data_IF_930733276216
#
_entry.id   IF_930733276216
#
_cell.length_a   1.000
_cell.length_b   1.000
_cell.length_c   1.000
_cell.angle_alpha   90.00
_cell.angle_beta   90.00
_cell.angle_gamma   90.00
#
_symmetry.space_group_name_H-M   'P 1'
#
loop_
_entity.id
_entity.type
_entity.pdbx_description
1 polymer ?
#
# COMPACT_ATOMS: atom_id res chain seq x y z
N UNK A 1 -0.23 -25.90 -2.72
CA UNK A 1 0.28 -25.51 -1.82
C UNK A 1 1.02 -24.09 -2.38
N UNK A 2 0.61 -22.48 -1.84
CA UNK A 2 0.99 -21.74 -2.14
C UNK A 2 1.90 -21.40 -0.84
N UNK A 3 3.08 -20.96 -1.03
CA UNK A 3 3.74 -20.27 0.00
C UNK A 3 4.33 -19.01 -0.19
N UNK A 4 4.19 -17.67 0.84
CA UNK A 4 4.45 -16.04 1.17
C UNK A 4 5.07 -16.28 2.12
N UNK A 5 6.33 -15.24 1.89
CA UNK A 5 7.64 -14.87 2.75
C UNK A 5 7.37 -13.70 3.26
N UNK A 6 7.29 -13.11 4.26
CA UNK A 6 7.50 -11.49 4.59
C UNK A 6 8.48 -11.98 5.92
N UNK A 7 9.70 -10.93 5.65
CA UNK A 7 10.33 -10.54 6.71
C UNK A 7 10.73 -9.24 7.53
N UNK A 8 10.33 -8.57 8.82
CA UNK A 8 9.68 -7.30 9.39
C UNK A 8 10.94 -7.38 10.48
N UNK A 9 10.54 -6.16 11.00
CA UNK A 9 11.63 -5.66 12.18
C UNK A 9 11.38 -6.20 13.62
N UNK A 10 9.78 -5.92 13.51
CA UNK A 10 9.50 -6.11 15.03
C UNK A 10 8.16 -6.94 15.02
N UNK A 11 8.18 -7.96 16.40
CA UNK A 11 7.11 -9.40 16.24
C UNK A 11 5.79 -8.64 17.06
N UNK A 12 5.80 -7.30 17.48
CA UNK A 12 4.63 -7.04 17.76
C UNK A 12 3.52 -6.84 16.62
N UNK A 13 4.09 -5.67 15.86
CA UNK A 13 3.02 -5.70 14.89
C UNK A 13 2.60 -6.88 14.35
N UNK A 14 3.43 -7.90 13.71
CA UNK A 14 2.91 -9.01 12.98
C UNK A 14 2.38 -10.05 13.94
N UNK A 15 2.38 -10.26 15.12
CA UNK A 15 1.80 -11.24 16.18
C UNK A 15 0.02 -10.14 16.32
N UNK A 16 0.23 -9.23 16.49
CA UNK A 16 -0.90 -8.30 17.09
C UNK A 16 -1.96 -8.84 15.60
N UNK A 17 -1.64 -8.57 14.14
CA UNK A 17 -2.31 -8.42 12.82
C UNK A 17 -2.80 -10.12 12.83
N UNK A 18 -2.28 -11.06 13.55
CA UNK A 18 -2.13 -12.54 13.45
C UNK A 18 -3.22 -12.71 14.25
N UNK A 19 -3.45 -12.40 15.40
CA UNK A 19 -4.39 -12.76 16.70
C UNK A 19 -5.43 -11.83 17.17
N UNK A 20 -5.13 -10.63 17.46
CA UNK A 20 -6.13 -9.64 17.93
C UNK A 20 -7.30 -9.87 17.41
N UNK A 21 -8.14 -9.61 18.17
CA UNK A 21 -9.83 -9.92 17.99
C UNK A 21 -10.49 -11.34 17.23
N UNK A 22 -9.15 -12.75 17.96
CA UNK A 22 -9.94 -13.62 17.66
C UNK A 22 -9.78 -14.10 16.19
N UNK A 23 -9.26 -13.39 15.40
CA UNK A 23 -8.56 -13.45 14.35
C UNK A 23 -7.80 -14.62 13.57
N UNK A 24 -6.92 -15.82 14.97
CA UNK A 24 -6.53 -16.48 14.54
C UNK A 24 -6.61 -17.26 15.98
N UNK A 25 -6.48 -18.97 15.35
CA UNK A 25 -5.87 -19.37 16.53
C UNK A 25 -4.27 -20.13 16.72
N UNK A 26 -4.08 -19.93 17.94
CA UNK A 26 -2.69 -20.63 17.71
C UNK A 26 -2.80 -21.97 18.21
N UNK A 27 -2.14 -22.61 17.12
CA UNK A 27 -2.27 -24.07 16.74
C UNK A 27 -0.91 -24.94 16.99
N UNK A 28 0.20 -24.39 17.11
CA UNK A 28 1.37 -24.80 17.25
C UNK A 28 2.50 -23.94 17.77
N UNK A 29 3.56 -24.04 17.81
CA UNK A 29 4.71 -23.99 18.23
C UNK A 29 5.51 -23.95 19.37
N UNK A 30 6.26 -23.56 19.03
CA UNK A 30 7.67 -24.06 20.28
C UNK A 30 7.27 -22.84 21.44
N UNK A 31 6.67 -21.61 21.47
CA UNK A 31 6.65 -20.34 22.73
C UNK A 31 5.49 -20.66 23.79
N UNK A 32 5.95 -20.04 24.49
CA UNK A 32 5.18 -20.22 26.23
C UNK A 32 4.01 -19.20 25.72
N UNK A 33 3.98 -17.92 24.87
CA UNK A 33 2.95 -16.97 25.06
C UNK A 33 1.59 -17.17 24.40
N UNK A 34 0.64 -16.31 25.07
CA UNK A 34 -0.77 -17.03 24.15
C UNK A 34 -1.40 -15.95 23.72
N UNK A 35 -0.55 -14.55 24.01
CA UNK A 35 -1.41 -13.02 23.56
C UNK A 35 -0.20 -12.62 22.98
N UNK A 36 -0.67 -11.61 21.58
CA UNK A 36 0.42 -10.83 20.90
C UNK A 36 1.38 -10.56 21.78
N UNK A 37 1.30 -9.76 23.51
CA UNK A 37 1.66 -9.17 24.04
C UNK A 37 2.81 -10.21 24.62
N UNK A 38 2.38 -11.28 24.97
CA UNK A 38 3.48 -11.81 25.65
C UNK A 38 4.43 -12.66 24.66
N UNK A 39 4.10 -13.08 23.67
CA UNK A 39 4.73 -13.86 22.66
C UNK A 39 5.83 -12.78 22.44
N UNK A 40 5.37 -11.21 21.92
CA UNK A 40 6.07 -10.28 21.65
C UNK A 40 7.22 -9.72 22.64
N UNK A 41 6.85 -10.61 23.99
CA UNK A 41 8.13 -10.29 25.10
C UNK A 41 9.07 -11.25 24.83
N UNK A 42 7.78 -12.59 24.23
CA UNK A 42 9.17 -13.80 24.97
C UNK A 42 10.02 -13.51 23.38
N UNK A 43 9.71 -13.44 22.50
CA UNK A 43 10.07 -13.24 21.06
C UNK A 43 11.79 -12.06 21.69
N UNK A 44 11.00 -10.58 22.17
CA UNK A 44 11.87 -10.05 22.29
C UNK A 44 13.25 -10.15 23.21
N UNK A 45 13.01 -11.04 23.84
CA UNK A 45 14.69 -11.80 24.58
C UNK A 45 15.60 -12.22 23.36
N UNK A 46 15.29 -12.77 22.78
CA UNK A 46 15.96 -13.15 21.89
C UNK A 46 16.67 -12.55 20.83
N UNK A 47 15.62 -11.26 20.12
CA UNK A 47 16.20 -10.06 19.76
C UNK A 47 17.14 -9.41 20.22
N UNK A 48 17.30 -8.97 21.74
CA UNK A 48 18.29 -8.63 22.04
C UNK A 48 19.53 -9.04 22.03
N UNK A 49 19.72 -10.62 21.34
CA UNK A 49 21.46 -10.86 21.34
C UNK A 49 21.41 -10.58 19.85
N UNK A 50 20.98 -9.95 19.13
CA UNK A 50 20.92 -9.17 17.78
C UNK A 50 20.64 -7.60 17.14
N UNK A 51 21.02 -6.77 18.72
CA UNK A 51 19.92 -5.22 18.32
C UNK A 51 20.46 -4.70 16.67
N UNK A 52 21.31 -5.39 16.19
CA UNK A 52 20.97 -4.41 14.51
C UNK A 52 20.72 -5.27 13.42
N UNK A 53 19.85 -6.15 13.91
CA UNK A 53 19.43 -7.04 13.16
C UNK A 53 17.97 -6.28 12.27
N UNK A 54 18.40 -5.55 11.20
CA UNK A 54 17.28 -5.17 10.29
C UNK A 54 16.21 -6.55 10.13
N UNK A 55 16.14 -7.25 9.96
CA UNK A 55 14.79 -8.49 9.74
C UNK A 55 14.86 -9.37 10.51
N UNK A 56 14.33 -9.35 11.58
CA UNK A 56 15.11 -10.26 12.80
C UNK A 56 13.43 -11.73 12.32
N UNK A 57 12.36 -10.79 12.28
CA UNK A 57 11.13 -11.61 11.96
C UNK A 57 11.00 -12.33 10.55
N UNK A 58 10.61 -13.94 10.45
CA UNK A 58 10.59 -14.16 9.36
C UNK A 58 8.50 -14.92 9.92
N UNK A 59 7.80 -13.92 8.66
CA UNK A 59 6.28 -14.46 8.73
C UNK A 59 6.17 -15.03 7.48
N UNK A 60 5.57 -16.11 7.31
CA UNK A 60 5.11 -17.27 6.38
C UNK A 60 3.63 -17.47 6.51
N UNK A 61 3.15 -17.63 5.56
CA UNK A 61 1.94 -18.07 4.80
C UNK A 61 1.84 -19.05 4.23
N UNK A 62 1.32 -20.43 4.50
CA UNK A 62 1.40 -21.69 3.40
C UNK A 62 -0.69 -21.97 3.60
N UNK A 63 -0.77 -21.85 2.00
CA UNK A 63 -2.40 -21.53 1.90
C UNK A 63 -2.12 -22.84 1.06
N UNK A 64 -3.46 -23.86 1.01
CA UNK A 64 -4.06 -24.70 0.46
C UNK A 64 -5.08 -24.18 -0.74
N UNK A 65 -4.80 -24.95 -2.11
CA UNK A 65 -6.29 -24.64 -3.28
C UNK A 65 -7.31 -24.84 -2.19
N UNK A 66 -8.66 -24.21 -2.46
CA UNK A 66 -9.63 -24.60 -1.99
C UNK A 66 -10.63 -25.43 -1.97
N UNK A 67 -10.01 -26.33 -2.71
CA UNK A 67 -10.75 -27.83 -2.93
C UNK A 67 -9.62 -29.09 -2.56
N UNK A 68 -8.44 -28.36 -2.17
CA UNK A 68 -7.66 -29.88 -0.85
C UNK A 68 -8.56 -29.93 0.22
N UNK A 69 -8.63 -31.53 0.79
CA UNK A 69 -9.16 -31.36 2.11
C UNK A 69 -8.04 -30.30 3.15
N UNK A 70 -9.49 -30.01 3.98
CA UNK A 70 -9.15 -29.08 5.50
C UNK A 70 -7.92 -30.22 5.91
N UNK A 71 -6.62 -29.86 6.49
CA UNK A 71 -5.94 -30.51 7.58
C UNK A 71 -6.49 -29.87 8.83
N UNK A 72 -6.36 -31.18 9.62
CA UNK A 72 -6.78 -30.51 11.29
C UNK A 72 -5.32 -29.93 12.10
N UNK A 73 -5.73 -29.24 13.13
CA UNK A 73 -4.96 -28.64 13.98
C UNK A 73 -3.15 -29.16 14.22
N UNK A 74 -3.52 -30.65 14.76
CA UNK A 74 -2.18 -31.71 14.79
C UNK A 74 -1.17 -31.32 13.46
N UNK A 75 -2.11 -31.97 12.56
CA UNK A 75 -1.34 -31.81 10.68
C UNK A 75 -0.71 -30.55 10.29
N UNK A 76 -1.82 -29.52 10.39
CA UNK A 76 -1.16 -28.16 10.07
C UNK A 76 0.37 -28.03 11.06
N UNK A 77 0.18 -28.36 12.36
CA UNK A 77 1.45 -27.97 13.42
C UNK A 77 2.75 -28.64 12.74
N UNK A 78 1.97 -30.14 12.36
CA UNK A 78 3.75 -30.77 11.85
C UNK A 78 3.85 -29.95 10.67
N UNK A 79 3.09 -29.64 9.62
CA UNK A 79 3.55 -29.31 8.42
C UNK A 79 4.49 -28.21 8.61
N UNK A 80 3.98 -27.29 9.32
CA UNK A 80 4.54 -26.19 10.36
C UNK A 80 6.02 -26.58 10.30
N UNK A 81 5.83 -27.04 11.61
CA UNK A 81 7.30 -27.82 11.81
C UNK A 81 8.54 -28.16 11.30
N UNK A 82 7.95 -29.05 9.74
CA UNK A 82 8.64 -29.60 9.08
C UNK A 82 9.05 -28.38 7.98
N UNK A 83 7.93 -27.90 7.78
CA UNK A 83 8.63 -26.32 6.55
C UNK A 83 9.93 -25.52 7.37
N UNK A 84 9.57 -25.53 8.61
CA UNK A 84 10.43 -24.33 8.88
C UNK A 84 11.94 -24.97 9.57
N UNK A 85 12.01 -26.52 9.54
CA UNK A 85 12.78 -27.52 10.10
C UNK A 85 13.73 -27.43 8.51
N UNK A 86 12.98 -27.81 7.38
CA UNK A 86 13.73 -27.57 6.12
C UNK A 86 14.06 -26.78 5.15
N UNK A 87 13.56 -25.88 6.33
CA UNK A 87 13.84 -24.04 5.87
C UNK A 87 14.87 -23.74 6.32
N UNK A 88 15.67 -24.50 7.18
CA UNK A 88 16.70 -24.04 8.43
C UNK A 88 16.00 -23.10 9.61
N UNK A 89 15.36 -23.40 10.36
CA UNK A 89 14.78 -22.80 11.30
C UNK A 89 14.78 -23.79 13.21
N UNK A 90 15.66 -24.62 12.42
CA UNK A 90 15.73 -25.66 13.98
C UNK A 90 16.25 -24.55 14.99
N UNK A 91 15.46 -24.75 16.20
CA UNK A 91 16.45 -23.98 17.28
C UNK A 91 15.90 -22.43 17.29
N UNK A 92 14.67 -22.35 16.39
CA UNK A 92 14.53 -21.07 16.35
C UNK A 92 12.79 -20.69 16.93
N UNK A 93 12.84 -19.76 17.65
CA UNK A 93 11.81 -20.09 18.68
C UNK A 93 10.34 -19.33 17.32
N UNK A 94 9.26 -19.87 17.23
CA UNK A 94 8.24 -20.00 16.48
C UNK A 94 6.61 -20.26 17.18
N UNK A 95 5.63 -19.52 16.04
CA UNK A 95 4.51 -19.80 16.55
C UNK A 95 4.05 -19.93 15.44
N UNK A 96 3.01 -21.02 15.36
CA UNK A 96 1.92 -21.39 14.43
C UNK A 96 -0.12 -20.68 14.49
N UNK A 97 -0.36 -19.81 13.55
CA UNK A 97 -1.50 -19.57 13.71
C UNK A 97 -2.26 -19.54 12.50
N UNK A 98 -3.68 -20.33 12.69
CA UNK A 98 -4.53 -20.91 11.90
C UNK A 98 -5.45 -19.83 12.04
N UNK A 99 -5.74 -19.67 10.33
CA UNK A 99 -7.09 -18.39 10.30
C UNK A 99 -8.05 -19.49 9.77
N UNK A 100 -9.04 -19.00 9.88
CA UNK A 100 -11.02 -19.37 8.88
C UNK A 100 -11.85 -18.38 8.97
N UNK A 101 -10.77 -17.09 8.40
CA UNK A 101 -11.53 -16.04 7.47
C UNK A 101 -11.43 -16.39 5.93
N UNK A 102 -11.01 -17.35 5.61
CA UNK A 102 -10.83 -17.33 3.85
C UNK A 102 -11.65 -18.63 3.27
N UNK A 103 -11.70 -19.03 2.15
CA UNK A 103 -11.78 -20.31 1.53
C UNK A 103 -10.74 -21.06 1.49
N UNK A 104 -9.86 -20.36 1.48
CA UNK A 104 -8.42 -21.30 1.33
C UNK A 104 -7.97 -21.48 2.50
N UNK A 105 -8.33 -22.92 3.08
CA UNK A 105 -7.16 -23.53 4.17
C UNK A 105 -5.94 -22.82 4.43
N UNK A 106 -5.50 -22.03 5.80
CA UNK A 106 -4.36 -21.17 5.61
C UNK A 106 -3.81 -21.40 7.16
N UNK A 107 -2.58 -21.62 6.91
CA UNK A 107 -1.84 -20.79 8.31
C UNK A 107 -0.82 -20.00 8.47
N UNK A 108 -0.78 -19.22 8.98
CA UNK A 108 0.59 -18.22 9.58
C UNK A 108 2.05 -18.88 10.51
N UNK A 109 2.70 -19.18 10.20
CA UNK A 109 4.01 -18.94 10.87
C UNK A 109 4.90 -17.88 10.97
N UNK A 110 5.15 -17.13 12.68
CA UNK A 110 5.19 -16.22 13.17
C UNK A 110 6.69 -16.86 13.88
N UNK A 111 8.07 -16.76 12.85
CA UNK A 111 9.14 -16.99 13.68
C UNK A 111 10.63 -16.13 13.40
N UNK A 112 11.29 -15.91 14.57
CA UNK A 112 12.67 -15.42 14.99
C UNK A 112 13.32 -16.17 13.94
N UNK A 113 14.49 -14.90 13.27
CA UNK A 113 15.69 -15.39 12.40
C UNK A 113 16.52 -15.81 13.23
N UNK A 114 16.46 -15.27 14.80
CA UNK A 114 18.28 -15.28 15.89
C UNK A 114 17.49 -17.22 16.47
N UNK A 115 18.21 -17.67 16.46
CA UNK A 115 18.07 -19.31 17.00
C UNK A 115 18.51 -18.80 18.64
N UNK A 116 18.05 -20.00 19.66
CA UNK A 116 18.54 -20.27 20.17
C UNK A 116 19.91 -20.05 20.59
N UNK A 117 20.87 -19.89 21.09
CA UNK A 117 22.79 -20.12 21.41
C UNK A 117 22.21 -21.02 22.39
N UNK A 118 23.16 -21.96 22.19
CA UNK A 118 23.00 -23.40 22.84
C UNK A 118 24.48 -23.07 23.28
N UNK A 119 25.40 -22.38 23.19
CA UNK A 119 27.14 -21.71 23.42
C UNK A 119 27.53 -20.44 24.01
N UNK A 120 26.52 -19.94 24.62
CA UNK A 120 26.78 -18.39 24.98
C UNK A 120 27.15 -17.35 23.81
N UNK A 121 27.13 -17.43 22.92
CA UNK A 121 27.53 -16.34 21.98
C UNK A 121 26.59 -15.75 21.08
N UNK A 122 26.50 -14.60 20.60
CA UNK A 122 25.89 -14.00 19.72
C UNK A 122 24.60 -14.98 18.70
N UNK A 123 23.56 -14.85 18.98
CA UNK A 123 22.53 -15.95 18.62
C UNK A 123 22.52 -16.15 17.28
N UNK A 124 22.93 -17.32 15.99
CA UNK A 124 23.15 -17.26 14.87
C UNK A 124 21.40 -16.96 14.31
N UNK A 125 22.00 -16.65 13.03
CA UNK A 125 21.02 -15.81 12.14
C UNK A 125 20.70 -16.69 10.89
N UNK A 126 19.38 -17.23 11.04
CA UNK A 126 18.85 -18.14 10.03
C UNK A 126 19.12 -17.10 8.46
N UNK A 127 19.89 -17.65 7.85
CA UNK A 127 20.18 -17.48 5.86
C UNK A 127 19.20 -16.91 4.85
N UNK A 128 19.09 -15.59 4.41
CA UNK A 128 17.87 -15.76 3.66
C UNK A 128 18.06 -16.04 2.20
N UNK A 129 18.89 -16.81 2.11
CA UNK A 129 19.72 -16.79 1.25
C UNK A 129 18.91 -18.19 0.00
N UNK A 130 18.35 -17.56 -1.32
CA UNK A 130 17.71 -18.77 -1.82
C UNK A 130 16.08 -19.00 -1.16
N UNK A 131 16.10 -18.65 -0.07
CA UNK A 131 14.24 -18.79 0.07
C UNK A 131 13.20 -19.19 -0.74
N UNK A 132 12.63 -17.84 -1.50
CA UNK A 132 11.36 -18.33 -2.42
C UNK A 132 11.87 -19.46 -3.01
N UNK A 133 13.31 -19.91 -3.72
CA UNK A 133 13.37 -21.14 -4.31
C UNK A 133 13.63 -22.78 -2.90
N UNK A 134 14.17 -22.59 -2.24
CA UNK A 134 14.07 -23.47 -0.83
C UNK A 134 12.25 -23.86 -0.87
N UNK A 135 11.26 -22.46 0.16
CA UNK A 135 10.26 -22.59 0.41
C UNK A 135 9.42 -23.51 -0.43
N UNK A 136 9.49 -23.08 -2.10
CA UNK A 136 8.70 -23.65 -3.32
C UNK A 136 8.79 -25.47 -2.95
N UNK A 137 10.30 -25.32 -3.05
CA UNK A 137 10.85 -26.97 -3.59
C UNK A 137 10.14 -27.39 -1.81
N UNK A 138 10.48 -27.07 -0.79
CA UNK A 138 9.69 -27.85 0.40
C UNK A 138 8.15 -28.34 0.31
N UNK A 139 7.62 -26.73 -0.36
CA UNK A 139 6.24 -27.19 0.14
C UNK A 139 5.32 -28.17 -1.29
N UNK A 140 6.38 -27.86 -2.54
CA UNK A 140 6.26 -29.52 -3.12
C UNK A 140 6.17 -30.96 -2.66
N UNK A 141 7.12 -30.92 -1.71
CA UNK A 141 7.48 -32.16 -1.40
C UNK A 141 6.28 -32.20 0.16
N UNK A 142 6.01 -31.46 0.55
CA UNK A 142 4.79 -31.10 2.11
C UNK A 142 3.21 -31.84 0.88
N UNK A 143 3.05 -31.08 -0.08
CA UNK A 143 2.21 -31.58 -1.24
C UNK A 143 1.93 -32.67 -1.53
N UNK A 144 3.12 -33.49 -1.75
CA UNK A 144 3.63 -34.92 -2.62
C UNK A 144 3.22 -35.83 -1.21
N UNK A 145 3.62 -35.27 -0.08
CA UNK A 145 3.82 -36.56 1.12
C UNK A 145 2.28 -36.78 1.89
N UNK A 146 1.70 -35.41 1.64
CA UNK A 146 -0.03 -35.10 2.56
C UNK A 146 -1.25 -35.44 1.09
N UNK A 147 -0.51 -35.82 -0.26
CA UNK A 147 -1.72 -36.00 -1.05
C UNK A 147 -2.21 -34.44 -1.54
N UNK A 148 -2.01 -33.22 -1.21
CA UNK A 148 -2.40 -32.01 -1.22
C UNK A 148 -2.43 -31.93 -3.10
N UNK A 149 -2.90 -31.14 -3.48
CA UNK A 149 -2.72 -30.73 -5.22
C UNK A 149 -1.71 -29.80 -5.62
N UNK A 150 -0.67 -30.21 -6.38
CA UNK A 150 0.37 -29.50 -6.62
C UNK A 150 0.07 -28.37 -7.24
N UNK A 151 0.36 -27.09 -7.19
CA UNK A 151 0.04 -25.75 -7.89
C UNK A 151 1.28 -25.83 -8.35
N UNK A 152 0.85 -25.23 -9.92
CA UNK A 152 1.99 -24.45 -10.82
C UNK A 152 2.90 -24.02 -10.23
N UNK A 153 4.51 -23.87 -10.33
CA UNK A 153 5.21 -23.51 -10.33
C UNK A 153 5.25 -21.99 -11.05
N UNK A 154 5.93 -20.99 -10.11
CA UNK A 154 5.20 -19.93 -10.90
C UNK A 154 6.94 -19.90 -12.01
N UNK A 155 5.77 -19.83 -13.86
CA UNK A 155 6.64 -19.91 -14.88
C UNK A 155 7.87 -18.90 -15.03
N UNK A 156 9.53 -19.19 -14.77
CA UNK A 156 10.24 -18.75 -15.26
C UNK A 156 10.48 -18.01 -16.38
N UNK A 157 9.74 -17.26 -16.91
CA UNK A 157 10.07 -16.76 -18.55
C UNK A 157 11.57 -16.64 -18.54
N UNK A 158 12.13 -17.36 -19.65
CA UNK A 158 13.25 -17.67 -20.04
C UNK A 158 13.36 -16.30 -20.73
N UNK A 159 15.26 -16.32 -20.69
CA UNK A 159 16.19 -14.90 -20.71
C UNK A 159 16.13 -14.58 -22.02
N UNK A 160 15.83 -13.03 -22.20
CA UNK A 160 16.63 -12.58 -23.49
C UNK A 160 17.81 -11.98 -23.15
N UNK A 161 18.55 -12.07 -21.35
CA UNK A 161 19.95 -11.16 -21.45
C UNK A 161 20.69 -12.03 -21.78
N UNK A 162 21.13 -12.97 -22.37
CA UNK A 162 22.26 -14.09 -23.15
C UNK A 162 23.13 -13.25 -23.65
N UNK A 163 23.07 -12.15 -24.68
CA UNK A 163 23.78 -11.17 -25.09
C UNK A 163 25.02 -10.67 -24.48
N UNK A 164 24.64 -10.22 -23.24
CA UNK A 164 25.11 -9.15 -22.59
C UNK A 164 26.23 -9.45 -21.97
N UNK A 165 26.68 -10.37 -22.07
CA UNK A 165 27.96 -10.93 -20.58
C UNK A 165 29.63 -10.86 -21.06
N UNK A 166 30.07 -10.32 -22.23
CA UNK A 166 31.04 -9.83 -22.66
C UNK A 166 31.85 -8.42 -23.00
N UNK A 167 31.58 -7.75 -22.08
CA UNK A 167 32.58 -6.40 -22.03
C UNK A 167 32.15 -6.03 -20.71
N UNK A 168 33.79 -5.38 -19.83
CA UNK A 168 34.68 -5.61 -18.96
C UNK A 168 34.20 -4.59 -17.78
N UNK A 169 33.94 -4.42 -16.13
CA UNK A 169 34.22 -3.56 -15.17
C UNK A 169 34.44 -2.60 -15.92
N UNK A 170 33.37 -2.13 -15.33
CA UNK A 170 33.62 -0.86 -14.13
C UNK A 170 31.85 -0.56 -13.64
N UNK A 171 31.80 -0.42 -12.59
CA UNK A 171 31.16 0.65 -11.24
C UNK A 171 29.88 1.08 -12.02
N UNK A 172 28.31 0.68 -11.34
CA UNK A 172 27.59 0.24 -10.68
C UNK A 172 26.39 0.49 -10.45
N UNK A 173 25.68 -0.55 -10.63
CA UNK A 173 23.94 -0.97 -10.45
C UNK A 173 23.20 0.14 -11.04
N UNK A 174 22.23 -0.43 -12.11
CA UNK A 174 21.06 0.16 -12.11
C UNK A 174 19.91 -0.86 -11.57
N UNK A 175 19.28 0.12 -11.07
CA UNK A 175 17.87 -0.99 -10.31
C UNK A 175 17.55 -2.18 -11.31
N UNK A 176 16.60 -2.72 -10.85
CA UNK A 176 15.86 -4.32 -11.26
C UNK A 176 14.27 -3.95 -10.75
N UNK A 177 13.67 -4.00 -11.58
CA UNK A 177 12.38 -4.23 -11.45
C UNK A 177 11.48 -5.50 -11.13
N UNK A 178 10.85 -5.34 -10.43
CA UNK A 178 9.99 -6.54 -9.57
C UNK A 178 9.03 -7.20 -10.44
N UNK A 179 8.55 -8.37 -10.86
CA UNK A 179 7.71 -8.85 -11.60
C UNK A 179 5.95 -8.41 -11.02
N UNK A 180 5.28 -8.39 -11.79
CA UNK A 180 4.11 -8.05 -12.07
C UNK A 180 3.23 -9.09 -11.36
N UNK A 181 2.37 -8.36 -9.75
CA UNK A 181 1.70 -8.90 -8.80
C UNK A 181 0.46 -9.49 -9.64
N UNK A 182 -0.14 -9.65 -10.82
CA UNK A 182 -1.15 -9.69 -11.14
C UNK A 182 -1.91 -11.11 -10.22
N UNK A 183 -1.17 -12.42 -9.74
CA UNK A 183 -1.73 -13.64 -9.66
C UNK A 183 -1.37 -13.49 -7.85
N UNK A 184 -1.51 -12.83 -7.21
CA UNK A 184 -1.43 -12.96 -5.63
C UNK A 184 -2.52 -12.47 -5.22
N UNK A 185 -3.27 -13.98 -4.58
CA UNK A 185 -4.00 -14.30 -3.46
C UNK A 185 -4.35 -12.49 -2.46
N UNK A 186 -5.78 -11.73 -2.31
CA UNK A 186 -5.72 -10.83 -1.38
C UNK A 186 -5.16 -11.12 -0.33
N UNK A 187 -5.27 -11.78 0.60
CA UNK A 187 -4.92 -12.51 1.64
C UNK A 187 -3.31 -12.38 1.96
N UNK A 188 -2.66 -13.09 0.74
CA UNK A 188 -1.36 -12.33 1.00
C UNK A 188 -0.42 -11.50 0.60
N UNK A 189 -1.33 -10.43 0.02
CA UNK A 189 -1.45 -9.05 0.22
C UNK A 189 -1.29 -8.54 1.51
N UNK A 190 -3.05 -9.18 1.97
CA UNK A 190 -2.75 -8.01 3.46
C UNK A 190 -1.69 -8.79 4.18
N UNK A 191 -1.41 -9.62 4.30
CA UNK A 191 -0.21 -10.20 5.47
C UNK A 191 1.13 -9.47 4.58
N UNK A 192 1.66 -9.13 3.79
CA UNK A 192 2.74 -8.61 3.35
C UNK A 192 2.90 -7.16 3.72
N UNK A 193 1.68 -6.34 3.48
CA UNK A 193 1.04 -4.98 4.75
C UNK A 193 1.06 -4.92 5.58
N UNK A 194 0.98 -6.22 7.09
CA UNK A 194 1.31 -5.49 8.03
C UNK A 194 2.45 -6.01 8.58
N UNK A 195 3.63 -6.28 7.62
CA UNK A 195 5.31 -5.60 8.41
C UNK A 195 5.38 -4.52 7.75
N UNK A 196 4.81 -3.64 7.09
CA UNK A 196 5.19 -2.37 6.70
C UNK A 196 5.26 -1.38 7.97
N UNK A 197 6.00 -0.14 8.83
CA UNK A 197 6.09 0.87 9.63
C UNK A 197 5.86 1.97 9.18
N UNK A 198 4.96 3.12 9.89
CA UNK A 198 5.53 4.40 9.84
C UNK A 198 5.51 4.61 8.30
N UNK A 199 6.83 5.15 8.20
CA UNK A 199 7.35 6.35 7.26
C UNK A 199 7.17 4.95 5.31
N UNK A 200 7.10 3.71 5.98
CA UNK A 200 6.80 2.97 4.57
C UNK A 200 5.17 2.65 4.08
N UNK A 201 4.24 3.65 4.95
CA UNK A 201 2.96 3.42 4.81
C UNK A 201 2.64 4.80 4.36
N UNK A 202 1.74 4.79 2.70
CA UNK A 202 1.16 6.09 3.07
C UNK A 202 -0.36 5.83 3.30
N UNK A 203 -0.97 6.36 4.32
CA UNK A 203 -2.27 5.92 5.09
C UNK A 203 -2.49 7.01 5.57
N UNK A 204 -4.16 6.73 6.12
CA UNK A 204 -5.20 8.11 6.94
C UNK A 204 -5.89 6.87 7.53
N UNK A 205 -6.57 7.38 8.47
CA UNK A 205 -7.43 6.84 9.13
C UNK A 205 -8.22 7.98 9.79
N UNK A 206 -9.71 7.33 9.94
CA UNK A 206 -10.87 7.92 10.42
C UNK A 206 -10.83 8.76 11.96
N UNK A 207 -10.29 10.02 12.07
CA UNK A 207 -10.45 10.67 13.19
C UNK A 207 -9.63 9.59 14.67
N UNK A 208 -9.90 9.93 16.00
CA UNK A 208 -9.24 9.71 17.09
C UNK A 208 -9.75 8.22 17.57
N UNK A 209 -9.70 7.51 16.66
CA UNK A 209 -10.09 5.74 17.31
C UNK A 209 -11.95 6.02 17.18
N UNK A 210 -12.14 5.56 16.38
CA UNK A 210 -14.12 4.80 16.08
C UNK A 210 -14.31 4.07 16.74
N UNK A 211 -15.36 3.80 17.81
CA UNK A 211 -15.95 3.19 18.58
C UNK A 211 -15.87 1.53 17.77
N UNK A 212 -15.93 0.25 18.09
CA UNK A 212 -15.88 -1.01 17.18
C UNK A 212 -16.99 -0.75 16.31
N UNK A 213 -18.26 -0.28 16.93
CA UNK A 213 -19.90 -0.58 16.02
C UNK A 213 -19.57 0.37 15.17
N UNK A 214 -19.11 1.94 15.25
CA UNK A 214 -19.04 2.76 14.05
C UNK A 214 -17.59 2.31 13.07
N UNK A 215 -16.69 1.25 13.59
CA UNK A 215 -15.91 0.67 12.66
C UNK A 215 -16.67 -0.19 11.68
N UNK A 216 -17.73 -1.23 12.53
CA UNK A 216 -18.29 -2.15 11.27
C UNK A 216 -19.37 -1.47 11.13
N UNK A 217 -20.22 -0.25 10.88
CA UNK A 217 -20.93 0.36 10.39
C UNK A 217 -20.06 1.32 9.03
N UNK A 218 -18.93 1.58 8.80
CA UNK A 218 -18.15 1.82 7.94
C UNK A 218 -17.37 0.46 6.96
N UNK A 219 -17.28 -0.22 7.54
CA UNK A 219 -16.57 -1.16 7.19
C UNK A 219 -18.01 -2.29 6.06
N UNK A 220 -19.32 -2.40 6.56
CA UNK A 220 -20.69 -2.47 5.60
C UNK A 220 -20.86 -1.57 4.41
N UNK A 221 -20.51 -0.07 4.63
CA UNK A 221 -20.73 0.51 3.54
C UNK A 221 -19.62 0.15 2.34
N UNK A 222 -18.97 -0.32 2.84
CA UNK A 222 -17.67 -0.60 1.75
C UNK A 222 -18.55 -2.02 0.65
N UNK A 223 -19.05 -2.22 1.13
CA UNK A 223 -19.80 -3.74 0.46
C UNK A 223 -21.37 -3.40 -0.23
N UNK A 224 -21.41 -2.64 0.04
CA UNK A 224 -22.78 -1.28 -0.50
C UNK A 224 -22.65 -1.65 -2.24
N UNK A 225 -23.75 -2.15 -2.86
CA UNK A 225 -23.43 -1.70 -4.26
C UNK A 225 -22.84 -0.72 -4.56
N UNK A 226 -23.57 0.32 -4.26
CA UNK A 226 -22.68 1.69 -4.86
C UNK A 226 -21.46 2.12 -4.71
N UNK A 227 -20.88 1.21 -3.75
CA UNK A 227 -19.02 1.33 -3.28
C UNK A 227 -18.30 1.36 -4.94
N UNK A 228 -18.59 0.59 -5.81
CA UNK A 228 -17.44 0.25 -6.92
C UNK A 228 -18.07 1.95 -7.41
N UNK A 229 -19.32 1.97 -8.15
CA UNK A 229 -19.22 3.40 -8.94
C UNK A 229 -18.71 4.14 -7.76
N UNK A 230 -18.86 4.73 -7.24
CA UNK A 230 -18.24 5.74 -5.71
C UNK A 230 -16.84 5.98 -6.31
N UNK A 231 -16.17 4.37 -6.22
CA UNK A 231 -14.42 4.66 -6.37
C UNK A 231 -14.60 4.50 -7.86
N UNK A 232 -14.85 4.24 -8.64
CA UNK A 232 -14.81 4.69 -10.61
C UNK A 232 -15.29 6.12 -10.61
N UNK A 233 -16.23 6.84 -9.81
CA UNK A 233 -16.41 7.94 -10.02
C UNK A 233 -15.21 8.60 -9.44
N UNK A 234 -14.74 8.73 -8.11
CA UNK A 234 -13.39 9.43 -7.50
C UNK A 234 -12.15 9.01 -7.88
N UNK A 235 -11.51 8.12 -8.53
CA UNK A 235 -10.20 8.19 -8.82
C UNK A 235 -10.53 8.13 -10.47
N UNK A 236 -11.59 7.70 -11.51
CA UNK A 236 -11.59 7.89 -12.75
C UNK A 236 -11.62 6.21 -13.33
N UNK A 237 -12.64 5.79 -14.06
CA UNK A 237 -12.51 4.21 -14.72
C UNK A 237 -11.64 3.77 -15.07
N UNK A 238 -10.82 4.72 -15.90
CA UNK A 238 -9.69 4.38 -17.00
C UNK A 238 -8.52 4.30 -15.85
N UNK A 239 -8.54 4.81 -14.76
CA UNK A 239 -7.26 4.52 -14.30
C UNK A 239 -7.52 3.00 -12.97
N UNK A 240 -8.38 2.37 -12.75
CA UNK A 240 -9.12 1.23 -12.33
C UNK A 240 -8.74 -0.05 -12.83
N UNK A 241 -7.85 -0.96 -12.57
CA UNK A 241 -7.64 -2.29 -12.97
C UNK A 241 -8.78 -3.07 -13.08
N UNK A 242 -8.89 -3.36 -11.33
CA UNK A 242 -10.24 -3.77 -10.91
C UNK A 242 -10.27 -3.58 -8.91
N UNK A 243 -11.50 -3.76 -8.60
CA UNK A 243 -12.19 -3.60 -7.11
C UNK A 243 -12.00 -5.32 -6.74
N UNK A 244 -11.73 -5.54 -5.62
CA UNK A 244 -11.72 -6.65 -5.36
C UNK A 244 -12.31 -6.45 -3.81
N UNK A 245 -13.22 -7.06 -3.21
CA UNK A 245 -14.49 -7.01 -1.86
C UNK A 245 -13.95 -8.43 -1.17
N UNK A 246 -13.04 -7.91 0.11
CA UNK A 246 -12.95 -9.07 1.29
C UNK A 246 -13.81 -8.72 2.34
N UNK A 247 -13.81 -9.49 3.51
CA UNK A 247 -14.96 -9.65 4.09
C UNK A 247 -14.60 -8.15 5.47
N UNK A 248 -13.40 -7.48 5.41
CA UNK A 248 -12.81 -6.33 6.15
C UNK A 248 -12.72 -4.90 5.11
N UNK A 249 -13.03 -5.11 4.03
CA UNK A 249 -12.77 -4.04 2.95
C UNK A 249 -13.06 -4.13 1.74
N UNK A 250 -12.27 -3.23 0.82
CA UNK A 250 -12.01 -3.96 -0.64
C UNK A 250 -10.48 -3.29 -0.99
N UNK A 251 -9.90 -3.91 -1.68
CA UNK A 251 -8.48 -3.62 -2.48
C UNK A 251 -8.70 -3.16 -4.10
N UNK A 252 -8.22 -1.83 -4.33
CA UNK A 252 -8.75 -1.06 -5.52
C UNK A 252 -7.35 -1.29 -6.25
N UNK A 253 -6.92 -1.79 -7.35
CA UNK A 253 -6.11 -1.75 -8.04
C UNK A 253 -5.86 -1.30 -9.39
N UNK A 254 -5.10 -0.54 -9.16
CA UNK A 254 -4.49 0.92 -10.32
C UNK A 254 -3.60 0.39 -11.53
N UNK A 255 -4.00 1.36 -12.74
CA UNK A 255 -3.32 0.60 -14.21
C UNK A 255 -1.89 1.14 -13.80
N UNK A 256 -1.46 2.16 -13.15
CA UNK A 256 -0.01 2.26 -12.78
C UNK A 256 0.64 1.42 -12.11
N UNK A 257 0.15 0.47 -11.17
CA UNK A 257 0.58 -0.86 -10.58
C UNK A 257 0.54 -0.75 -9.26
N UNK A 258 -0.11 0.77 -8.77
CA UNK A 258 -0.35 1.01 -7.57
C UNK A 258 -1.39 0.32 -6.79
N UNK A 259 -2.25 0.60 -5.66
CA UNK A 259 -3.03 -0.22 -4.96
C UNK A 259 -3.44 0.52 -3.88
N UNK A 260 -4.68 1.07 -3.61
CA UNK A 260 -5.41 1.19 -2.85
C UNK A 260 -6.21 0.63 -2.02
N UNK A 261 -5.90 -0.18 -0.25
CA UNK A 261 -6.69 -0.72 0.66
C UNK A 261 -7.82 0.30 1.47
N UNK A 262 -8.88 -0.09 1.38
CA UNK A 262 -10.15 0.82 2.38
C UNK A 262 -10.32 -0.49 3.06
N UNK A 263 -10.47 -0.31 4.01
CA UNK A 263 -10.72 -0.83 5.40
C UNK A 263 -12.26 -0.29 5.96
N UNK A 264 -12.51 0.51 5.42
CA UNK A 264 -13.99 1.53 5.99
C UNK A 264 -13.28 2.81 7.32
N UNK A 265 -12.77 2.49 7.86
CA UNK A 265 -12.08 3.43 9.15
C UNK A 265 -10.40 3.72 8.47
N UNK A 266 -9.77 3.39 7.66
CA UNK A 266 -8.42 3.13 7.92
C UNK A 266 -8.32 2.97 5.56
N UNK A 267 -7.11 3.74 5.17
CA UNK A 267 -7.40 3.49 3.59
C UNK A 267 -5.58 3.69 3.90
N UNK A 268 -4.69 3.02 3.09
CA UNK A 268 -3.67 2.76 2.80
C UNK A 268 -3.58 2.37 1.05
N UNK A 269 -2.42 3.58 0.89
CA UNK A 269 -1.90 3.11 -0.75
C UNK A 269 -0.53 2.55 -0.14
N UNK A 270 -0.07 2.64 -1.79
CA UNK A 270 0.46 1.45 -2.02
C UNK A 270 1.67 1.43 -3.76
N UNK A 271 2.62 1.66 -4.03
CA UNK A 271 2.99 1.49 -5.31
C UNK A 271 2.44 2.58 -5.93
N UNK A 272 2.63 3.85 -5.27
CA UNK A 272 1.64 5.18 -6.09
C UNK A 272 3.13 6.31 -5.52
N UNK A 273 2.85 7.25 -6.13
CA UNK A 273 3.21 8.66 -5.98
C UNK A 273 2.52 8.96 -4.62
N UNK A 274 3.02 9.87 -3.55
CA UNK A 274 3.09 10.64 -2.80
C UNK A 274 1.74 11.38 -3.04
N UNK A 275 1.54 12.13 -4.39
CA UNK A 275 0.40 13.64 -4.50
C UNK A 275 -1.07 12.48 -4.91
N UNK A 276 -0.57 11.37 -5.51
CA UNK A 276 -1.55 10.62 -5.95
C UNK A 276 -2.22 9.38 -5.43
N UNK A 277 -1.13 8.95 -4.20
CA UNK A 277 -1.47 8.45 -3.17
C UNK A 277 -2.76 9.50 -2.18
N UNK A 278 -1.97 11.14 -1.85
CA UNK A 278 -2.81 11.63 -1.04
C UNK A 278 -4.44 12.48 -1.34
N UNK A 279 -4.18 12.83 -3.14
CA UNK A 279 -5.76 13.04 -3.52
C UNK A 279 -6.56 11.66 -3.63
N UNK A 280 -6.31 10.06 -3.63
CA UNK A 280 -6.96 9.50 -3.67
C UNK A 280 -7.57 9.15 -2.11
N UNK A 281 -6.65 8.92 -1.67
CA UNK A 281 -6.74 8.97 0.47
C UNK A 281 -8.20 9.60 0.72
N UNK A 282 -7.53 11.09 0.52
CA UNK A 282 -8.27 12.55 1.16
C UNK A 282 -10.12 12.34 0.35
N UNK A 283 -9.79 12.03 -0.78
CA UNK A 283 -11.13 11.60 -2.01
C UNK A 283 -11.76 10.41 -1.36
N UNK A 284 -11.64 9.84 -1.16
CA UNK A 284 -12.05 8.91 -0.44
C UNK A 284 -12.69 8.72 0.68
N UNK A 285 -11.87 8.85 1.89
CA UNK A 285 -12.19 9.92 2.97
C UNK A 285 -13.49 10.54 3.21
N UNK A 286 -13.71 12.08 2.09
CA UNK A 286 -14.41 12.82 2.20
C UNK A 286 -15.81 12.09 1.73
N UNK A 287 -15.95 11.37 0.64
CA UNK A 287 -16.82 10.71 0.15
C UNK A 287 -17.83 9.24 0.52
N UNK A 288 -16.80 9.14 1.65
CA UNK A 288 -17.12 8.23 3.10
C UNK A 288 -17.70 8.94 4.11
N UNK A 289 -17.58 9.86 4.48
CA UNK A 289 -18.55 10.85 5.36
C UNK A 289 -17.53 10.88 6.76
N UNK A 290 -16.20 10.59 6.62
CA UNK A 290 -14.96 10.80 7.35
C UNK A 290 -15.54 11.94 8.31
N UNK A 291 -15.18 12.32 9.35
CA UNK A 291 -15.72 13.82 10.41
C UNK A 291 -14.22 14.08 10.49
N UNK A 292 -13.62 13.02 10.67
CA UNK A 292 -11.66 14.00 11.14
C UNK A 292 -10.81 12.83 10.33
N UNK A 293 -9.62 13.44 9.89
CA UNK A 293 -8.58 12.38 9.31
C UNK A 293 -6.92 12.31 10.12
N UNK A 294 -6.65 11.29 10.48
CA UNK A 294 -5.21 11.14 10.84
C UNK A 294 -4.08 10.46 9.98
N UNK A 295 -3.46 11.20 9.31
CA UNK A 295 -1.86 11.00 8.33
C UNK A 295 -1.21 9.89 8.96
N UNK A 296 -0.36 9.02 8.42
CA UNK A 296 0.73 8.49 8.38
C UNK A 296 1.42 8.12 7.41
N UNK A 297 2.91 8.40 6.69
CA UNK A 297 3.86 8.39 6.15
C UNK A 297 4.72 9.50 5.90
N UNK A 298 5.22 9.52 4.93
CA UNK A 298 6.61 10.33 4.33
C UNK A 298 5.83 11.72 4.97
N UNK A 299 7.16 12.90 5.26
CA UNK A 299 6.94 13.74 5.61
C UNK A 299 6.06 14.80 3.89
N UNK A 300 6.38 14.37 3.29
CA UNK A 300 5.90 15.04 1.58
C UNK A 300 4.75 14.99 1.58
N UNK A 301 4.63 13.15 1.91
CA UNK A 301 3.07 12.57 1.67
C UNK A 301 2.34 13.38 2.82
N UNK A 302 2.35 13.54 3.72
CA UNK A 302 1.77 13.83 5.04
C UNK A 302 1.62 15.95 4.29
N UNK A 303 2.32 16.36 4.62
CA UNK A 303 2.33 17.62 3.83
C UNK A 303 0.95 17.88 2.71
N UNK A 304 1.50 17.18 1.87
CA UNK A 304 0.19 17.47 0.68
C UNK A 304 -1.15 16.56 1.01
N UNK A 305 -1.55 15.76 1.66
CA UNK A 305 -2.23 14.98 2.29
C UNK A 305 -3.22 16.04 3.16
N UNK A 306 -2.23 16.65 3.96
CA UNK A 306 -3.07 17.96 4.88
C UNK A 306 -3.02 19.14 4.22
N UNK A 307 -2.55 19.60 3.23
CA UNK A 307 -3.19 20.73 2.52
C UNK A 307 -4.85 20.48 1.73
N UNK A 308 -4.86 18.95 1.14
CA UNK A 308 -5.67 18.93 0.54
C UNK A 308 -7.15 18.50 0.90
N UNK A 309 -6.95 17.40 2.52
CA UNK A 309 -8.45 17.05 3.66
C UNK A 309 -8.60 18.89 3.86
N UNK A 310 -7.65 19.56 4.38
CA UNK A 310 -8.14 21.02 4.57
C UNK A 310 -9.30 21.65 3.61
N UNK A 311 -8.50 21.57 2.16
CA UNK A 311 -8.90 22.25 1.10
C UNK A 311 -10.74 21.83 1.00
N UNK A 312 -10.75 20.36 1.45
CA UNK A 312 -11.77 20.15 1.30
C UNK A 312 -13.01 19.66 2.89
N UNK A 313 -12.49 20.69 3.62
CA UNK A 313 -13.00 20.70 5.06
C UNK A 313 -13.16 19.75 5.78
N UNK A 314 -12.06 18.95 5.62
CA UNK A 314 -12.12 17.47 6.73
C UNK A 314 -11.11 17.52 7.44
N UNK A 315 -11.67 17.71 8.72
CA UNK A 315 -10.56 18.24 10.14
C UNK A 315 -9.49 17.39 10.17
N UNK A 316 -8.18 17.67 10.47
CA UNK A 316 -7.02 17.06 10.44
C UNK A 316 -6.36 16.77 11.76
N UNK A 317 -5.94 15.58 12.40
CA UNK A 317 -5.44 15.66 13.76
C UNK A 317 -3.73 15.16 13.48
N UNK A 318 -2.95 15.85 13.54
CA UNK A 318 -1.71 15.77 13.19
C UNK A 318 -0.87 14.63 14.43
N UNK A 319 -0.17 13.85 14.40
CA UNK A 319 0.33 12.85 15.35
C UNK A 319 1.23 13.19 15.27
N UNK A 320 1.78 13.21 16.69
CA UNK A 320 3.09 13.66 17.15
C UNK A 320 3.50 15.14 16.69
N UNK A 321 4.79 15.45 17.28
CA UNK A 321 5.04 16.96 16.91
C UNK A 321 5.55 17.19 16.03
N UNK A 322 5.93 16.20 14.75
CA UNK A 322 6.52 16.18 13.91
C UNK A 322 5.33 16.81 13.17
N UNK A 323 4.01 16.16 12.71
CA UNK A 323 3.18 16.43 11.63
C UNK A 323 2.83 17.56 12.22
N UNK A 324 2.42 18.01 13.72
CA UNK A 324 1.61 19.72 14.73
C UNK A 324 2.60 20.57 14.16
N UNK A 325 4.11 20.22 13.77
CA UNK A 325 4.93 21.39 13.21
C UNK A 325 4.61 22.01 11.82
N UNK A 326 4.75 20.55 10.51
CA UNK A 326 3.92 20.64 9.71
C UNK A 326 2.41 21.20 9.22
N UNK A 327 2.23 21.01 10.03
CA UNK A 327 0.24 21.44 10.22
C UNK A 327 0.45 23.00 10.80
N UNK A 328 1.11 23.49 11.34
CA UNK A 328 1.40 24.96 11.75
C UNK A 328 1.95 25.51 10.69
N UNK A 329 2.60 24.91 10.24
CA UNK A 329 3.46 25.77 8.48
C UNK A 329 2.36 25.76 7.60
N UNK A 330 1.34 24.86 7.12
CA UNK A 330 0.21 24.88 6.82
C UNK A 330 -0.38 26.07 6.96
N UNK A 331 -0.85 26.45 8.28
CA UNK A 331 -1.78 27.35 8.82
C UNK A 331 -1.61 28.35 8.03
N UNK A 332 -0.08 28.82 8.81
CA UNK A 332 0.96 29.97 8.35
C UNK A 332 1.09 30.62 7.20
N UNK A 333 1.29 29.21 5.95
CA UNK A 333 1.09 29.39 4.54
C UNK A 333 -0.35 29.88 4.36
N UNK A 334 -1.32 29.61 4.72
CA UNK A 334 -2.80 29.76 3.83
C UNK A 334 -3.13 31.17 4.60
N UNK A 335 -2.34 31.51 5.93
CA UNK A 335 -2.94 33.13 6.43
C UNK A 335 -1.92 34.01 5.56
N UNK A 336 -0.97 33.69 5.13
CA UNK A 336 -0.31 34.74 4.77
C UNK A 336 -1.02 34.91 3.31
N UNK A 337 -1.49 33.87 2.59
CA UNK A 337 -2.02 34.04 1.45
C UNK A 337 -3.37 34.65 1.51
N UNK A 338 -4.30 34.36 2.54
CA UNK A 338 -5.50 35.13 2.25
C UNK A 338 -5.16 36.42 2.93
N UNK A 339 -3.94 37.09 3.95
CA UNK A 339 -3.51 38.43 4.19
C UNK A 339 -3.11 39.50 2.83
N UNK A 340 -2.14 38.62 2.16
CA UNK A 340 -2.09 38.87 0.52
C UNK A 340 -3.20 39.42 -0.57
N UNK A 341 -3.96 38.07 -0.64
CA UNK A 341 -5.52 38.27 -1.23
C UNK A 341 -6.77 39.19 -0.67
N UNK A 342 -6.37 39.59 0.96
CA UNK A 342 -7.51 40.78 0.90
C UNK A 342 -6.70 42.00 1.21
N UNK A 343 -5.08 41.90 1.17
CA UNK A 343 -4.66 43.28 0.89
C UNK A 343 -5.22 44.09 -0.83
N UNK A 344 -4.51 42.69 -1.78
CA UNK A 344 -5.36 42.94 -2.68
C UNK A 344 -6.84 43.59 -3.49
N UNK A 345 -7.46 42.83 -2.36
CA UNK A 345 -9.14 43.58 -2.28
C UNK A 345 -9.51 44.55 -1.41
N UNK A 346 -8.74 45.30 -0.48
CA UNK A 346 -8.44 46.23 0.03
C UNK A 346 -7.99 47.44 -0.41
N UNK A 347 -7.43 47.68 -2.08
CA UNK A 347 -7.42 48.83 -3.02
C UNK A 347 -8.57 49.09 -3.73
N UNK A 348 -8.88 50.84 -2.97
CA UNK A 348 -10.15 51.31 -3.29
C UNK A 348 -9.88 51.37 -4.98
N UNK A 349 -10.97 51.04 -5.33
CA UNK A 349 -11.71 51.44 -6.59
C UNK A 349 -11.07 53.23 -6.85
N UNK A 350 -10.58 53.20 -8.46
CA UNK A 350 -10.39 55.00 -8.23
C UNK A 350 -11.22 55.78 -8.60
N UNK A 351 -11.98 56.49 -7.26
CA UNK A 351 -12.53 57.65 -7.80
C UNK A 351 -12.55 58.13 -9.02
N UNK A 352 -13.90 58.25 -10.01
CA UNK A 352 -13.72 59.15 -11.05
C UNK A 352 -13.67 60.30 -10.67
N UNK A 353 -12.75 61.24 -11.22
CA UNK A 353 -12.69 62.59 -11.22
C UNK A 353 -11.34 62.97 -11.59
N UNK A 354 -10.85 63.03 -12.68
CA UNK A 354 -10.44 63.39 -13.54
C UNK A 354 -9.78 63.14 -14.79
N UNK A 355 -10.38 64.21 -15.79
CA UNK A 355 -10.72 64.00 -16.95
C UNK A 355 -9.28 64.39 -17.98
N UNK A 356 -8.34 63.52 -18.21
CA UNK A 356 -7.15 63.46 -19.19
C UNK A 356 -7.82 62.12 -20.05
N UNK A 357 -7.22 62.90 -20.91
CA UNK A 357 -7.51 61.95 -22.47
C UNK A 357 -6.83 60.32 -22.59
N UNK A 358 -7.45 59.72 -23.07
CA UNK A 358 -6.63 58.05 -22.80
C UNK A 358 -5.46 58.07 -23.71
N UNK A 359 -4.66 57.42 -23.00
CA UNK A 359 -3.42 56.94 -23.63
C UNK A 359 -3.40 55.50 -24.57
N UNK A 360 -2.95 55.05 -25.81
CA UNK A 360 -3.30 54.59 -27.19
C UNK A 360 -3.21 52.95 -26.54
N UNK A 361 -3.92 52.25 -26.82
CA UNK A 361 -3.93 50.72 -26.50
C UNK A 361 -2.69 49.77 -26.75
N UNK A 362 -2.31 49.34 -25.46
CA UNK A 362 -0.76 48.51 -25.39
C UNK A 362 -1.54 47.63 -25.71
N UNK A 363 -0.03 47.03 -26.63
CA UNK A 363 -0.10 45.95 -27.26
C UNK A 363 -0.84 44.76 -26.51
N UNK A 364 -1.25 43.61 -27.58
CA UNK A 364 -1.79 42.05 -27.64
C UNK A 364 -0.65 41.01 -27.11
N UNK A 365 -0.61 40.65 -26.61
CA UNK A 365 -0.35 39.83 -25.45
C UNK A 365 -0.02 38.37 -26.62
N UNK A 366 0.69 37.95 -27.07
CA UNK A 366 1.16 37.07 -28.18
C UNK A 366 2.10 35.49 -26.86
N UNK A 367 1.49 34.38 -26.87
CA UNK A 367 2.45 33.87 -26.08
C UNK A 367 3.36 33.25 -27.25
N UNK A 368 4.37 33.06 -26.64
CA UNK A 368 5.60 32.47 -27.34
C UNK A 368 5.96 31.24 -26.52
N UNK A 369 6.38 30.09 -27.09
CA UNK A 369 6.69 28.79 -26.99
C UNK A 369 5.45 27.32 -27.11
N UNK A 370 6.03 26.33 -26.29
CA UNK A 370 5.45 25.19 -26.41
C UNK A 370 3.70 25.42 -26.61
N UNK A 371 3.15 26.30 -25.72
CA UNK A 371 1.66 26.78 -25.59
C UNK A 371 1.05 27.15 -27.12
N UNK A 372 1.75 28.51 -27.97
CA UNK A 372 1.38 28.71 -28.86
C UNK A 372 1.39 27.38 -30.45
N UNK A 373 1.88 26.33 -30.09
CA UNK A 373 2.12 25.43 -30.45
C UNK A 373 1.05 24.41 -30.69
N UNK A 374 0.52 24.26 -29.03
CA UNK A 374 -0.58 23.51 -28.82
C UNK A 374 -1.77 24.38 -29.35
N UNK A 375 -1.82 25.60 -29.35
CA UNK A 375 -3.38 26.04 -29.69
C UNK A 375 -3.58 25.65 -30.59
N UNK A 376 -2.41 25.98 -32.09
CA UNK A 376 -2.61 25.79 -33.05
C UNK A 376 -3.09 24.52 -33.42
N UNK A 377 -2.69 23.78 -32.79
CA UNK A 377 -2.81 22.14 -33.23
C UNK A 377 -4.35 21.77 -32.67
N UNK A 378 -4.33 22.30 -31.68
CA UNK A 378 -6.36 22.36 -31.38
C UNK A 378 -7.03 22.66 -32.44
N UNK A 379 -6.93 23.67 -32.37
CA UNK A 379 -7.78 24.77 -33.54
C UNK A 379 -7.39 24.22 -34.89
N UNK A 380 -6.83 23.40 -35.77
CA UNK A 380 -6.76 23.08 -36.18
C UNK A 380 -7.06 21.46 -36.67
N UNK A 381 -7.88 20.94 -35.79
CA UNK A 381 -8.10 19.81 -35.41
C UNK A 381 -9.93 19.66 -35.51
N UNK A 382 -10.74 21.07 -35.29
CA UNK A 382 -11.98 21.60 -34.87
C UNK A 382 -12.76 22.22 -35.98
N UNK A 383 -12.36 21.81 -37.07
CA UNK A 383 -13.12 22.26 -38.42
C UNK A 383 -13.22 21.42 -38.86
N UNK A 384 -14.46 20.40 -39.24
CA UNK A 384 -15.24 19.50 -39.57
C UNK A 384 -15.82 20.57 -41.51
N UNK A 385 -14.94 19.49 -42.13
CA UNK A 385 -15.31 20.39 -43.73
C UNK A 385 -16.51 20.18 -44.45
N UNK A 386 -17.30 20.87 -44.16
CA UNK A 386 -18.44 20.81 -45.03
C UNK A 386 -18.58 21.31 -46.43
N UNK A 387 -18.47 20.12 -47.62
CA UNK A 387 -18.33 20.37 -48.65
C UNK A 387 -19.61 20.53 -49.27
N UNK A 388 -19.78 22.04 -49.78
CA UNK A 388 -20.59 22.53 -50.63
C UNK A 388 -19.82 23.42 -51.50
N UNK A 389 -19.80 22.91 -53.02
CA UNK A 389 -19.70 23.52 -54.16
C UNK A 389 -20.98 24.26 -54.54
N UNK A 390 -21.17 25.55 -54.96
CA UNK A 390 -22.15 26.60 -56.21
C UNK A 390 -21.14 26.47 -57.23
N UNK A 391 -21.85 26.01 -58.19
CA UNK A 391 -21.90 25.96 -59.61
C UNK A 391 -22.30 27.39 -59.82
N UNK A 392 -21.32 28.53 -60.78
CA UNK A 392 -21.76 29.20 -61.87
C UNK A 392 -21.29 28.81 -62.94
N UNK A 393 -22.10 29.49 -63.87
CA UNK A 393 -21.16 29.21 -65.32
C UNK A 393 -21.12 30.25 -66.26
N UNK A 394 -20.21 30.28 -67.38
CA UNK A 394 -19.98 30.88 -67.88
C UNK A 394 -20.07 32.07 -68.37
N UNK A 395 -18.46 32.63 -69.05
CA UNK A 395 -17.64 32.78 -69.92
C UNK A 395 -16.88 32.64 -70.93
#
# INVERSE_FOLDING_TARGET
MIVSLTKGKSFRGCLAYNLDDGRGMIIGGNMAGRTPRELASEFGELRRLRPTLGRAVAHYSLSLPPDDRRPDDAEWSAIAERFLTEMGFNNCPYVVVRHDDTEHPHIHIVASRIRFSTSGGAGEVVSDKNDYRRHEEIARRIEADHGFRSVPASTKKKTINQKRRNTMNEKHFPSSAAAEPSDMPADIAIDAFANLTGADMLSAYAGDQPSERKKREMRRTIRDPGYDQLVSALIGPQHIKHIHHHQKGAVIYTNDGGRLHDNGDQIVAYQTDNHLAAQRIVALAVSRGWTAIVFTGSDDFVRIAMKLARAQGLPVHPKGDRQKAIFQEILNMERSASDIASASEAMPEPTAQELGSPPEPETEYQPHGLLARLQRRRDSLATPESNDKPHTPGL
#
